data_IF_726198115009
#
_entry.id   IF_726198115009
#
_cell.length_a   1.000
_cell.length_b   1.000
_cell.length_c   1.000
_cell.angle_alpha   90.00
_cell.angle_beta   90.00
_cell.angle_gamma   90.00
#
_symmetry.space_group_name_H-M   'P 1'
#
loop_
_entity.id
_entity.type
_entity.pdbx_description
1 polymer ?
#
# COMPACT_ATOMS: atom_id res chain seq x y z
N UNK A 1 -11.76 -32.20 22.50
CA UNK A 1 -11.14 -30.99 21.39
C UNK A 1 -11.92 -29.78 21.28
N UNK A 2 -11.78 -28.53 20.41
CA UNK A 2 -13.00 -28.20 19.71
C UNK A 2 -13.20 -28.81 18.57
N UNK A 3 -14.60 -28.82 18.09
CA UNK A 3 -14.93 -28.92 16.99
C UNK A 3 -14.52 -27.77 15.70
N UNK A 4 -13.64 -28.41 15.18
CA UNK A 4 -13.28 -27.34 14.06
C UNK A 4 -14.62 -27.33 12.77
N UNK A 5 -15.33 -26.43 12.49
CA UNK A 5 -16.30 -26.14 11.73
C UNK A 5 -15.63 -26.71 10.18
N UNK A 6 -16.62 -27.29 9.40
CA UNK A 6 -16.35 -27.48 8.01
C UNK A 6 -15.96 -26.70 7.17
N UNK A 7 -16.73 -25.13 7.39
CA UNK A 7 -15.87 -24.16 6.79
C UNK A 7 -14.46 -23.43 7.04
N UNK A 8 -13.70 -24.40 7.48
CA UNK A 8 -12.54 -23.74 8.10
C UNK A 8 -11.50 -24.47 7.00
N UNK A 9 -10.98 -23.38 6.36
CA UNK A 9 -10.09 -23.88 5.33
C UNK A 9 -8.54 -24.61 5.92
N UNK A 10 -7.51 -25.36 5.60
CA UNK A 10 -6.23 -25.20 6.11
C UNK A 10 -5.15 -24.54 5.43
N UNK A 11 -4.50 -23.88 6.41
CA UNK A 11 -4.26 -22.66 5.83
C UNK A 11 -2.48 -23.41 5.39
N UNK A 12 -2.46 -22.90 4.38
CA UNK A 12 -0.85 -23.33 3.19
C UNK A 12 -0.14 -22.11 2.98
N UNK A 13 0.97 -22.14 3.57
CA UNK A 13 2.12 -21.42 3.14
C UNK A 13 3.50 -21.75 3.47
N UNK A 14 4.45 -21.25 2.89
CA UNK A 14 5.59 -21.05 2.84
C UNK A 14 6.23 -21.44 4.11
N UNK A 15 7.13 -22.30 4.34
CA UNK A 15 7.89 -22.75 5.89
C UNK A 15 9.41 -22.50 5.62
N UNK A 16 10.14 -21.72 5.15
CA UNK A 16 11.89 -21.34 4.90
C UNK A 16 12.09 -21.87 5.85
N UNK A 17 13.81 -22.21 5.46
CA UNK A 17 15.18 -22.60 6.64
C UNK A 17 15.23 -21.05 7.37
N UNK A 18 15.71 -21.40 8.41
CA UNK A 18 16.25 -19.98 9.22
C UNK A 18 17.20 -19.54 8.58
N UNK A 19 18.29 -20.08 7.98
CA UNK A 19 19.22 -19.32 6.83
C UNK A 19 17.93 -18.52 5.70
N UNK A 20 17.17 -18.93 4.81
CA UNK A 20 16.61 -18.30 4.05
C UNK A 20 15.30 -17.57 4.84
N UNK A 21 14.98 -17.43 6.24
CA UNK A 21 14.38 -16.55 6.63
C UNK A 21 15.33 -15.31 7.03
N UNK A 22 16.54 -15.37 7.29
CA UNK A 22 17.47 -14.36 7.76
C UNK A 22 17.93 -13.58 6.44
N UNK A 23 18.24 -14.15 5.02
CA UNK A 23 17.91 -13.79 4.16
C UNK A 23 17.39 -12.76 3.52
N UNK A 24 16.07 -13.71 3.37
CA UNK A 24 14.70 -12.80 2.87
C UNK A 24 14.44 -11.65 3.43
N UNK A 25 14.58 -11.46 5.39
CA UNK A 25 14.10 -10.54 5.95
C UNK A 25 15.67 -9.24 5.80
N UNK A 26 16.50 -9.48 5.28
CA UNK A 26 17.94 -9.06 4.93
C UNK A 26 17.64 -8.03 4.05
N UNK A 27 17.60 -8.66 2.77
CA UNK A 27 17.25 -8.47 1.57
C UNK A 27 16.20 -7.49 1.84
N UNK A 28 14.48 -7.27 2.02
CA UNK A 28 13.43 -6.71 2.14
C UNK A 28 14.00 -5.44 3.31
N UNK A 29 14.61 -5.54 4.29
CA UNK A 29 15.14 -4.52 5.36
C UNK A 29 15.86 -3.56 4.89
N UNK A 30 16.72 -4.24 3.57
CA UNK A 30 17.89 -2.80 2.88
C UNK A 30 17.08 -2.80 1.60
N UNK A 31 16.42 -3.06 0.88
CA UNK A 31 14.80 -2.58 0.08
C UNK A 31 14.11 -1.21 0.48
N UNK A 32 13.54 -1.76 2.11
CA UNK A 32 12.87 -0.83 2.31
C UNK A 32 14.01 0.49 3.16
N UNK A 33 14.57 0.58 3.27
CA UNK A 33 15.79 1.43 4.43
C UNK A 33 16.03 2.65 2.96
N UNK A 34 16.25 2.37 1.73
CA UNK A 34 16.15 3.04 0.58
C UNK A 34 15.19 3.97 0.25
N UNK A 35 14.04 3.73 1.23
CA UNK A 35 12.86 4.73 0.56
C UNK A 35 12.93 5.74 1.44
N UNK A 36 12.82 7.02 0.46
CA UNK A 36 12.96 8.28 0.72
C UNK A 36 11.15 9.22 0.78
N UNK A 37 10.98 9.97 1.40
CA UNK A 37 9.90 10.79 1.04
C UNK A 37 10.22 11.93 0.46
N UNK A 38 10.04 11.60 -0.94
CA UNK A 38 10.13 12.95 -1.70
C UNK A 38 9.38 13.61 -1.90
N UNK A 39 9.60 15.07 -2.55
CA UNK A 39 8.36 16.53 -2.69
C UNK A 39 8.62 16.89 -3.76
N UNK A 40 10.00 16.30 -4.89
CA UNK A 40 9.60 16.63 -5.98
C UNK A 40 9.61 15.50 -7.55
N UNK A 41 8.42 15.33 -8.06
CA UNK A 41 8.15 14.58 -8.84
C UNK A 41 8.30 14.76 -10.06
N UNK A 42 8.72 13.44 -11.18
CA UNK A 42 9.06 13.64 -12.58
C UNK A 42 7.10 13.93 -13.16
N UNK A 43 7.55 14.28 -14.55
CA UNK A 43 6.09 14.49 -15.08
C UNK A 43 5.32 13.24 -15.93
N UNK A 44 6.51 12.60 -16.00
CA UNK A 44 6.15 11.36 -16.84
C UNK A 44 5.13 10.39 -16.56
N UNK A 45 4.06 9.74 -16.97
CA UNK A 45 2.94 8.68 -16.61
C UNK A 45 4.08 7.51 -16.20
N UNK A 46 3.18 6.76 -15.46
CA UNK A 46 3.39 5.58 -14.52
C UNK A 46 2.29 4.47 -15.42
N UNK A 47 2.56 3.52 -15.83
CA UNK A 47 1.71 2.42 -16.23
C UNK A 47 0.66 1.86 -15.27
N UNK A 48 -0.10 1.70 -16.09
CA UNK A 48 -1.57 1.41 -15.11
C UNK A 48 -1.86 0.23 -13.90
N UNK A 49 -0.91 -0.74 -14.65
CA UNK A 49 -0.78 -1.83 -13.92
C UNK A 49 -0.04 -2.21 -13.14
N UNK A 50 0.87 -1.07 -12.86
CA UNK A 50 1.84 -0.73 -11.86
C UNK A 50 0.97 0.11 -10.65
N UNK A 51 0.22 1.08 -10.78
CA UNK A 51 -0.63 1.72 -10.03
C UNK A 51 -1.74 0.52 -9.43
N UNK A 52 -2.37 -0.29 -10.11
CA UNK A 52 -2.92 -1.27 -10.37
C UNK A 52 -2.57 -2.13 -9.05
N UNK A 53 -1.27 -3.02 -9.29
CA UNK A 53 -0.24 -3.61 -8.42
C UNK A 53 -0.19 -3.34 -6.71
N UNK A 54 0.34 -1.91 -6.86
CA UNK A 54 0.42 -1.03 -5.29
C UNK A 54 -0.85 -1.49 -4.87
N UNK A 55 -2.18 -0.87 -5.24
CA UNK A 55 -3.48 -0.47 -5.01
C UNK A 55 -3.98 -2.18 -4.23
N UNK A 56 -3.94 -3.21 -4.84
CA UNK A 56 -4.35 -4.00 -4.78
C UNK A 56 -3.59 -4.76 -3.74
N UNK A 57 -2.05 -4.62 -3.85
CA UNK A 57 -1.37 -5.34 -2.69
C UNK A 57 -1.57 -4.44 -1.28
N UNK A 58 -1.68 -3.43 -1.35
CA UNK A 58 -2.62 -2.63 0.00
C UNK A 58 -3.70 -2.92 0.44
N UNK A 59 -4.32 -3.74 -0.53
CA UNK A 59 -5.72 -3.94 -0.07
C UNK A 59 -5.59 -5.46 1.08
N UNK A 60 -4.13 -6.27 0.65
CA UNK A 60 -4.02 -7.31 1.56
C UNK A 60 -3.80 -7.21 2.68
N UNK A 61 -4.30 -5.77 3.24
CA UNK A 61 -3.88 -5.43 4.59
C UNK A 61 -5.16 -6.08 5.53
N UNK A 62 -4.77 -6.71 7.16
CA UNK A 62 -5.68 -7.44 8.10
C UNK A 62 -7.18 -6.13 8.01
N UNK A 63 -7.89 -6.54 8.34
CA UNK A 63 -9.14 -5.56 8.87
C UNK A 63 -9.86 -5.67 9.64
N UNK A 64 -10.42 -4.95 10.64
CA UNK A 64 -11.17 -5.67 11.98
C UNK A 64 -12.46 -5.87 11.33
N UNK A 65 -12.71 -7.32 11.43
CA UNK A 65 -14.15 -8.15 11.15
C UNK A 65 -14.06 -7.95 9.99
N UNK A 66 -13.19 -8.20 9.15
CA UNK A 66 -12.74 -8.26 7.98
C UNK A 66 -13.95 -6.97 6.94
N UNK A 67 -13.66 -5.95 7.01
CA UNK A 67 -14.56 -5.47 6.74
C UNK A 67 -14.14 -4.28 5.66
N UNK A 68 -12.62 -4.25 5.41
CA UNK A 68 -12.08 -3.48 4.62
C UNK A 68 -12.41 -2.08 4.08
N UNK A 69 -12.54 -1.22 5.39
CA UNK A 69 -12.67 0.11 4.84
C UNK A 69 -12.46 0.96 4.76
N UNK A 70 -11.26 0.78 3.47
CA UNK A 70 -10.85 1.45 2.65
C UNK A 70 -11.41 1.61 1.09
N UNK A 71 -10.90 3.48 0.54
CA UNK A 71 -11.27 3.60 -0.80
C UNK A 71 -9.98 3.97 -1.53
N UNK A 72 -9.50 3.92 -2.40
CA UNK A 72 -8.55 3.91 -2.93
C UNK A 72 -8.58 4.73 -4.20
N UNK A 73 -9.10 6.16 -4.31
CA UNK A 73 -9.27 7.32 -5.36
C UNK A 73 -7.78 7.59 -6.09
N UNK A 74 -7.49 6.75 -7.96
CA UNK A 74 -6.33 6.97 -8.21
C UNK A 74 -7.13 8.51 -9.73
N UNK A 75 -6.34 9.46 -8.94
CA UNK A 75 -6.65 10.54 -10.01
C UNK A 75 -5.73 11.03 -11.09
N UNK A 76 -5.66 10.86 -12.22
CA UNK A 76 -4.55 10.99 -13.39
C UNK A 76 -4.86 12.01 -13.94
N UNK A 77 -6.49 12.59 -13.79
CA UNK A 77 -6.82 14.06 -14.79
C UNK A 77 -5.76 15.17 -14.20
N UNK A 78 -5.27 16.32 -15.42
CA UNK A 78 -4.65 17.05 -14.63
C UNK A 78 -5.50 18.44 -14.21
N UNK A 79 -6.90 18.83 -14.25
CA UNK A 79 -7.52 19.61 -14.20
C UNK A 79 -7.68 19.43 -12.27
N UNK A 80 -8.36 18.43 -12.50
CA UNK A 80 -8.39 17.57 -11.08
C UNK A 80 -7.66 17.80 -10.10
N UNK A 81 -6.43 17.40 -10.29
CA UNK A 81 -5.16 17.09 -9.72
C UNK A 81 -5.24 19.02 -9.37
N UNK A 82 -5.54 20.08 -9.77
CA UNK A 82 -4.95 20.78 -10.06
C UNK A 82 -5.93 21.72 -9.57
N UNK A 83 -7.23 21.64 -9.19
CA UNK A 83 -8.35 21.50 -7.93
C UNK A 83 -7.85 21.65 -6.87
N UNK A 84 -7.70 20.05 -6.49
CA UNK A 84 -7.09 19.58 -5.21
C UNK A 84 -5.76 20.46 -4.36
N UNK A 85 -4.96 20.88 -5.54
CA UNK A 85 -3.59 21.57 -5.17
C UNK A 85 -4.26 23.11 -4.71
N UNK A 86 -5.16 23.80 -5.73
CA UNK A 86 -5.55 25.05 -5.04
C UNK A 86 -6.08 24.85 -3.95
N UNK A 87 -7.08 24.11 -3.36
CA UNK A 87 -7.57 23.94 -2.64
C UNK A 87 -6.84 23.32 -1.27
N UNK A 88 -5.40 22.19 -1.17
CA UNK A 88 -5.14 22.13 -0.27
C UNK A 88 -4.16 22.99 -0.06
N UNK A 89 -3.47 23.98 -0.82
CA UNK A 89 -2.60 25.21 -0.49
C UNK A 89 -3.64 26.49 0.37
N UNK A 90 -5.05 26.49 0.22
CA UNK A 90 -5.66 27.36 0.97
C UNK A 90 -5.71 27.01 2.67
N UNK A 91 -6.32 25.81 2.58
CA UNK A 91 -5.84 25.49 3.96
C UNK A 91 -4.75 24.93 5.02
N UNK A 92 -3.72 24.84 3.72
CA UNK A 92 -2.49 25.24 4.55
C UNK A 92 -1.74 26.49 4.75
N UNK A 93 -2.43 27.61 4.31
CA UNK A 93 -2.86 29.53 4.81
C UNK A 93 -3.44 29.75 5.79
N UNK A 94 -2.85 29.20 7.02
CA UNK A 94 -3.14 29.68 8.46
C UNK A 94 -2.88 30.90 8.87
N UNK A 95 -3.61 32.35 8.90
CA UNK A 95 -3.15 33.59 9.44
C UNK A 95 -2.64 33.02 10.64
N UNK A 96 -1.67 34.44 10.87
CA UNK A 96 -1.20 34.07 12.24
C UNK A 96 -1.42 34.84 13.24
#
# INVERSE_FOLDING_TARGET
MPVIPDSFVKFVGENPTAEELVKRSTEFYTQMDQRRSLRMFAPDPIPDEVLRNIVITAGTAPSGAHKQPWFFAIVKDHDIKHQIRLAAEEEGSVPD
#
